data_IF_776287807307
#
_entry.id   IF_776287807307
#
_cell.length_a   1.000
_cell.length_b   1.000
_cell.length_c   1.000
_cell.angle_alpha   90.00
_cell.angle_beta   90.00
_cell.angle_gamma   90.00
#
_symmetry.space_group_name_H-M   'P 1'
#
loop_
_entity.id
_entity.type
_entity.pdbx_description
1 polymer ?
#
# COMPACT_ATOMS: atom_id res chain seq x y z
N UNK A 1 11.21 -12.40 -17.95
CA UNK A 1 11.23 -10.67 -18.07
C UNK A 1 10.05 -10.13 -18.54
N UNK A 2 9.71 -10.37 -19.61
CA UNK A 2 8.40 -9.98 -20.74
C UNK A 2 7.68 -10.78 -20.87
N UNK A 3 7.77 -12.22 -20.45
CA UNK A 3 6.86 -13.15 -19.83
C UNK A 3 6.29 -12.81 -18.66
N UNK A 4 7.04 -12.31 -17.39
CA UNK A 4 6.40 -11.64 -15.75
C UNK A 4 5.68 -10.94 -16.07
N UNK A 5 6.06 -9.93 -16.84
CA UNK A 5 5.29 -8.22 -17.37
C UNK A 5 3.98 -8.96 -17.81
N UNK A 6 3.60 -9.57 -19.09
CA UNK A 6 2.93 -9.87 -19.50
C UNK A 6 1.56 -10.59 -18.63
N UNK A 7 2.60 -12.17 -17.60
CA UNK A 7 1.69 -12.64 -16.98
C UNK A 7 0.98 -11.57 -15.31
N UNK A 8 1.54 -10.11 -15.21
CA UNK A 8 1.02 -9.40 -14.57
C UNK A 8 0.19 -8.68 -15.10
N UNK A 9 0.09 -8.10 -16.45
CA UNK A 9 -0.86 -7.22 -17.22
C UNK A 9 -2.46 -7.73 -17.28
N UNK A 10 -1.78 -9.37 -17.86
CA UNK A 10 -3.19 -10.23 -18.00
C UNK A 10 -3.62 -10.77 -16.17
N UNK A 11 -2.85 -10.85 -15.41
CA UNK A 11 -3.71 -10.72 -13.88
C UNK A 11 -4.03 -9.54 -13.15
N UNK A 12 -3.68 -8.24 -13.60
CA UNK A 12 -4.59 -7.36 -13.86
C UNK A 12 -6.02 -6.93 -14.55
N UNK A 13 -5.99 -7.97 -15.82
CA UNK A 13 -7.24 -8.00 -16.72
C UNK A 13 -8.02 -8.97 -16.50
N UNK A 14 -7.75 -9.78 -15.42
CA UNK A 14 -9.14 -10.70 -14.99
C UNK A 14 -10.24 -10.28 -13.87
N UNK A 15 -10.97 -10.00 -14.11
CA UNK A 15 -11.62 -8.94 -13.38
C UNK A 15 -12.47 -10.14 -12.78
N UNK A 16 -12.92 -11.93 -12.93
CA UNK A 16 -12.87 -12.66 -11.95
C UNK A 16 -12.09 -12.52 -10.64
N UNK A 17 -10.91 -12.46 -10.76
CA UNK A 17 -9.96 -12.37 -9.83
C UNK A 17 -10.45 -11.09 -8.32
N UNK A 18 -10.69 -9.66 -9.06
CA UNK A 18 -11.57 -8.98 -8.28
C UNK A 18 -12.95 -9.03 -8.19
N UNK A 19 -13.57 -9.43 -8.55
CA UNK A 19 -15.16 -10.46 -7.94
C UNK A 19 -14.78 -11.06 -7.29
N UNK A 20 -13.92 -12.15 -6.80
CA UNK A 20 -13.83 -13.19 -6.13
C UNK A 20 -13.25 -12.27 -4.63
N UNK A 21 -12.14 -10.91 -4.57
CA UNK A 21 -11.83 -10.40 -3.59
C UNK A 21 -13.16 -9.35 -3.26
N UNK A 22 -13.80 -9.14 -3.80
CA UNK A 22 -15.19 -7.93 -3.58
C UNK A 22 -15.94 -8.85 -3.10
N UNK A 23 -16.20 -9.93 -3.23
CA UNK A 23 -17.14 -11.47 -2.64
C UNK A 23 -16.42 -12.01 -1.27
N UNK A 24 -14.95 -11.87 -1.35
CA UNK A 24 -14.49 -12.39 -0.29
C UNK A 24 -14.61 -10.96 1.13
N UNK A 25 -14.17 -9.67 0.59
CA UNK A 25 -14.27 -8.78 1.38
C UNK A 25 -15.98 -8.59 1.95
N UNK A 26 -16.64 -8.43 1.09
CA UNK A 26 -17.88 -8.07 1.59
C UNK A 26 -18.20 -9.60 2.13
N UNK A 27 -17.89 -10.89 2.49
CA UNK A 27 -18.45 -11.27 3.52
C UNK A 27 -17.59 -11.69 4.29
N UNK A 28 -16.49 -10.52 4.69
CA UNK A 28 -15.81 -10.73 6.16
C UNK A 28 -16.50 -9.54 6.92
N UNK A 29 -16.88 -8.29 5.93
CA UNK A 29 -17.60 -7.49 6.72
C UNK A 29 -18.71 -7.36 6.65
N UNK A 30 -19.83 -8.19 6.67
CA UNK A 30 -21.03 -8.44 6.43
C UNK A 30 -21.65 -7.75 7.43
N UNK A 31 -21.23 -8.13 8.62
CA UNK A 31 -22.21 -7.67 9.97
C UNK A 31 -21.41 -6.35 10.86
N UNK A 32 -20.66 -5.11 9.51
CA UNK A 32 -20.34 -4.43 9.98
C UNK A 32 -21.44 -3.23 9.58
N UNK A 33 -21.80 -2.16 10.34
CA UNK A 33 -23.06 -1.54 10.23
C UNK A 33 -22.84 -0.25 9.39
N UNK A 34 -21.47 -0.16 9.20
CA UNK A 34 -20.63 1.34 8.49
C UNK A 34 -20.37 0.84 7.18
N UNK A 35 -19.67 -0.50 6.97
CA UNK A 35 -18.58 -0.63 5.63
C UNK A 35 -19.83 -1.15 4.51
N UNK A 36 -19.89 -1.12 3.11
CA UNK A 36 -20.80 -1.19 2.40
C UNK A 36 -20.04 -1.58 1.44
N UNK A 37 -20.20 -3.20 0.40
CA UNK A 37 -19.50 -3.21 -0.53
C UNK A 37 -20.42 -3.89 -1.33
N UNK A 38 -20.10 -3.95 -2.89
CA UNK A 38 -21.26 -4.24 -3.68
C UNK A 38 -21.33 -5.76 -3.77
N UNK A 39 -22.74 -6.07 -4.11
CA UNK A 39 -22.54 -7.67 -4.70
C UNK A 39 -22.45 -7.73 -6.21
N UNK A 40 -21.52 -8.41 -6.42
CA UNK A 40 -21.20 -8.59 -7.91
C UNK A 40 -22.47 -9.89 -8.42
N UNK A 41 -22.54 -9.49 -9.69
CA UNK A 41 -23.79 -9.98 -10.11
C UNK A 41 -22.89 -11.10 -11.39
N UNK A 42 -22.41 -12.02 -10.80
CA UNK A 42 -21.73 -13.22 -11.44
C UNK A 42 -22.24 -14.16 -12.81
N UNK A 43 -23.57 -13.70 -13.26
CA UNK A 43 -24.07 -14.38 -14.10
C UNK A 43 -23.53 -12.89 -15.29
N UNK A 44 -23.45 -11.59 -14.96
CA UNK A 44 -22.97 -10.96 -16.07
C UNK A 44 -21.63 -10.36 -16.18
N UNK A 45 -20.77 -10.96 -15.01
CA UNK A 45 -19.20 -10.83 -15.19
C UNK A 45 -18.49 -11.87 -15.64
N UNK A 46 -17.41 -11.66 -16.03
CA UNK A 46 -16.53 -12.75 -17.08
C UNK A 46 -15.25 -11.90 -17.01
N UNK A 47 -14.11 -12.67 -17.51
CA UNK A 47 -12.88 -12.17 -17.41
C UNK A 47 -12.29 -10.87 -18.09
N UNK A 48 -13.45 -10.12 -18.64
CA UNK A 48 -13.54 -8.77 -18.89
C UNK A 48 -14.38 -8.01 -18.85
N UNK A 49 -15.25 -8.20 -17.79
CA UNK A 49 -16.48 -7.20 -17.63
C UNK A 49 -17.00 -7.58 -16.30
N UNK A 50 -16.85 -6.72 -15.41
CA UNK A 50 -17.17 -6.84 -13.78
C UNK A 50 -18.79 -6.14 -13.48
N UNK A 51 -19.61 -6.38 -13.45
CA UNK A 51 -21.16 -6.30 -12.83
C UNK A 51 -20.88 -6.41 -11.25
N UNK A 52 -21.52 -4.91 -10.85
CA UNK A 52 -21.74 -5.51 -8.98
C UNK A 52 -23.20 -4.49 -9.12
N UNK A 53 -23.64 -4.94 -8.03
CA UNK A 53 -24.80 -3.57 -7.30
C UNK A 53 -24.49 -2.55 -7.55
N UNK A 54 -25.23 -1.87 -8.21
CA UNK A 54 -25.31 -0.14 -8.13
C UNK A 54 -25.20 0.56 -6.69
N UNK A 55 -24.41 1.75 -6.59
CA UNK A 55 -24.56 2.01 -4.77
C UNK A 55 -24.51 3.65 -5.20
N UNK A 56 -25.45 4.10 -4.64
CA UNK A 56 -25.42 6.08 -4.45
C UNK A 56 -24.41 6.04 -3.39
N UNK A 57 -24.22 7.25 -3.71
CA UNK A 57 -22.96 8.27 -2.31
C UNK A 57 -22.47 9.19 -3.61
N UNK A 58 -21.87 10.11 -2.69
CA UNK A 58 -21.24 11.43 -2.32
C UNK A 58 -19.65 10.91 -3.26
N UNK A 59 -19.33 11.67 -3.95
CA UNK A 59 -17.50 11.67 -4.06
C UNK A 59 -16.80 12.40 -2.44
N UNK A 60 -15.78 12.02 -2.38
CA UNK A 60 -15.10 12.38 -1.10
C UNK A 60 -14.63 14.09 -0.98
N UNK A 61 -14.72 14.86 -2.27
CA UNK A 61 -14.45 15.97 -2.66
C UNK A 61 -15.90 16.80 -1.93
N UNK A 62 -16.96 16.44 -2.58
CA UNK A 62 -18.58 16.75 -2.24
C UNK A 62 -18.47 16.80 -0.91
N UNK A 63 -18.08 15.66 -0.14
CA UNK A 63 -18.58 15.34 1.34
C UNK A 63 -17.16 15.90 2.35
N UNK A 64 -16.02 16.52 1.61
CA UNK A 64 -15.27 17.10 2.76
C UNK A 64 -15.56 18.82 2.50
N UNK A 65 -16.28 19.25 1.43
CA UNK A 65 -17.23 20.21 1.11
C UNK A 65 -18.15 20.74 1.87
N UNK A 66 -19.47 19.90 2.31
CA UNK A 66 -20.62 19.55 2.52
C UNK A 66 -20.65 19.56 3.91
N UNK A 67 -19.96 18.42 4.23
CA UNK A 67 -20.11 17.74 5.71
C UNK A 67 -19.33 18.58 7.15
N UNK A 68 -20.04 18.95 8.09
CA UNK A 68 -19.61 19.01 9.52
C UNK A 68 -18.14 18.12 9.97
N UNK A 69 -17.40 19.13 10.62
CA UNK A 69 -16.16 18.50 11.44
C UNK A 69 -16.77 17.29 12.12
N UNK A 70 -17.90 16.99 12.32
CA UNK A 70 -18.20 15.76 13.52
C UNK A 70 -18.46 14.58 12.21
N UNK A 71 -19.06 14.64 11.12
CA UNK A 71 -19.55 14.26 9.94
C UNK A 71 -17.94 13.25 9.49
N UNK A 72 -17.28 14.85 8.83
CA UNK A 72 -16.10 14.13 8.27
C UNK A 72 -14.85 13.48 9.03
N UNK A 73 -15.12 13.37 11.01
CA UNK A 73 -14.23 12.73 11.17
C UNK A 73 -14.88 11.21 12.03
N UNK A 74 -16.53 11.28 11.51
CA UNK A 74 -16.85 10.26 11.76
C UNK A 74 -16.41 9.04 10.46
N UNK A 75 -16.77 9.04 9.42
CA UNK A 75 -16.31 9.00 8.15
C UNK A 75 -15.00 8.37 7.76
N UNK A 76 -14.09 9.49 8.48
CA UNK A 76 -12.60 9.22 8.50
C UNK A 76 -12.59 8.38 9.38
N UNK A 77 -13.20 8.00 10.43
CA UNK A 77 -12.90 6.58 11.36
C UNK A 77 -13.08 5.65 10.73
N UNK A 78 -14.46 5.29 9.49
CA UNK A 78 -14.76 4.20 9.22
C UNK A 78 -14.04 3.68 8.40
N UNK A 79 -13.34 4.89 7.46
CA UNK A 79 -11.96 4.61 6.64
C UNK A 79 -11.12 3.82 7.46
N UNK A 80 -10.51 4.42 8.39
CA UNK A 80 -9.31 4.06 9.35
C UNK A 80 -9.79 2.21 9.88
N UNK A 81 -10.95 2.48 9.57
CA UNK A 81 -11.09 1.03 10.41
C UNK A 81 -11.20 0.32 10.00
N UNK A 82 -11.49 0.34 8.57
CA UNK A 82 -11.51 -0.73 7.51
C UNK A 82 -10.18 -1.01 7.18
N UNK A 83 -9.44 -0.10 6.76
CA UNK A 83 -7.90 -0.44 6.58
C UNK A 83 -7.34 -1.37 7.40
N UNK A 84 -7.43 -1.00 8.85
CA UNK A 84 -6.55 -1.29 10.00
C UNK A 84 -7.44 -2.93 10.36
N UNK A 85 -8.61 -2.81 10.27
CA UNK A 85 -8.83 -4.55 10.79
C UNK A 85 -9.48 -5.18 9.30
N UNK A 86 -9.22 -5.03 8.38
CA UNK A 86 -8.82 -5.67 7.29
C UNK A 86 -7.97 -6.48 7.29
N UNK A 87 -6.47 -5.41 7.77
CA UNK A 87 -5.02 -6.20 7.80
C UNK A 87 -4.87 -7.11 8.88
N UNK A 88 -5.11 -6.38 10.46
CA UNK A 88 -4.98 -7.28 11.79
C UNK A 88 -5.69 -8.31 11.99
N UNK A 89 -7.59 -8.09 11.42
CA UNK A 89 -8.51 -9.26 12.19
C UNK A 89 -8.57 -10.04 10.22
N UNK A 90 -9.13 -9.71 9.53
CA UNK A 90 -9.36 -10.40 8.46
C UNK A 90 -8.10 -10.94 7.46
N UNK A 91 -7.04 -10.51 7.85
CA UNK A 91 -5.36 -10.83 7.25
C UNK A 91 -5.47 -10.41 5.79
N UNK A 92 -5.96 -9.46 5.30
CA UNK A 92 -6.61 -8.74 3.72
C UNK A 92 -6.19 -7.32 3.87
N UNK A 93 -5.57 -6.87 2.76
CA UNK A 93 -5.03 -5.66 2.89
C UNK A 93 -5.61 -5.08 1.30
N UNK A 94 -6.36 -4.32 1.15
CA UNK A 94 -6.73 -3.82 -0.43
C UNK A 94 -5.43 -2.25 -0.90
N UNK A 95 -4.77 -2.28 -0.99
CA UNK A 95 -3.31 -1.65 -1.55
C UNK A 95 -3.83 -0.42 -2.32
N UNK A 96 -4.67 0.20 -3.01
CA UNK A 96 -5.44 0.83 -3.67
C UNK A 96 -6.27 1.55 -2.87
N UNK A 97 -5.99 3.21 -2.15
CA UNK A 97 -6.60 3.81 -1.29
C UNK A 97 -7.19 5.02 -2.24
N UNK A 98 -7.20 5.17 -3.30
CA UNK A 98 -7.80 5.86 -4.17
C UNK A 98 -9.23 6.79 -3.94
N UNK A 99 -9.20 7.75 -3.81
CA UNK A 99 -10.38 8.55 -3.29
C UNK A 99 -11.79 7.88 -4.16
N UNK A 100 -11.46 7.60 -5.73
CA UNK A 100 -12.04 7.40 -6.35
C UNK A 100 -13.11 5.83 -6.02
N UNK A 101 -12.88 5.09 -5.32
CA UNK A 101 -13.19 3.85 -4.84
C UNK A 101 -13.73 3.45 -3.30
N UNK A 102 -14.09 5.09 -3.42
CA UNK A 102 -14.78 5.30 -2.25
C UNK A 102 -16.34 6.28 -2.73
N UNK A 103 -17.73 5.56 -1.90
CA UNK A 103 -18.77 6.40 -1.88
C UNK A 103 -18.97 6.81 -0.36
N UNK A 104 -19.20 8.03 -0.39
CA UNK A 104 -19.89 8.64 0.75
C UNK A 104 -21.49 9.02 0.83
N UNK A 105 -22.00 8.55 2.14
CA UNK A 105 -23.14 8.74 2.14
C UNK A 105 -23.52 10.54 1.94
N UNK A 106 -25.11 10.94 1.39
CA UNK A 106 -25.03 12.12 0.96
C UNK A 106 -25.81 12.51 2.43
N UNK A 107 -25.30 13.72 2.47
CA UNK A 107 -26.00 15.05 3.64
C UNK A 107 -27.24 14.36 4.37
N UNK A 108 -28.16 13.81 3.20
CA UNK A 108 -29.52 13.90 3.80
C UNK A 108 -29.57 12.03 4.65
N UNK A 109 -28.37 11.62 4.25
CA UNK A 109 -28.59 10.12 5.27
C UNK A 109 -27.74 10.09 5.86
N UNK A 110 -28.53 9.95 7.17
CA UNK A 110 -27.90 10.00 8.86
C UNK A 110 -26.75 8.66 9.31
N UNK A 111 -26.51 7.97 8.02
CA UNK A 111 -26.02 7.24 8.66
C UNK A 111 -24.27 7.61 7.73
N UNK A 112 -23.55 7.37 8.61
CA UNK A 112 -21.73 6.52 8.64
C UNK A 112 -21.53 5.26 7.74
N UNK A 113 -22.56 5.49 6.77
CA UNK A 113 -21.75 4.13 5.83
C UNK A 113 -20.87 4.20 4.68
N UNK A 114 -19.52 3.93 4.36
CA UNK A 114 -18.69 4.05 3.10
C UNK A 114 -19.01 2.92 2.31
N UNK A 115 -19.34 2.98 1.39
CA UNK A 115 -19.04 2.10 -0.19
C UNK A 115 -17.69 2.43 -0.21
N UNK A 116 -16.95 0.99 -0.68
CA UNK A 116 -15.77 0.14 -1.01
C UNK A 116 -15.73 -0.27 -2.45
N UNK A 117 -15.78 0.18 -3.79
CA UNK A 117 -15.37 -0.23 -5.20
C UNK A 117 -14.59 -1.11 -5.52
N UNK A 118 -13.60 -0.48 -5.06
CA UNK A 118 -12.18 -0.96 -6.43
C UNK A 118 -11.32 -2.30 -4.93
N UNK A 119 -11.38 -3.43 -5.82
CA UNK A 119 -10.75 -4.69 -5.10
C UNK A 119 -9.43 -5.36 -5.71
N UNK A 120 -9.23 -4.83 -6.80
CA UNK A 120 -8.19 -5.21 -7.69
C UNK A 120 -7.12 -5.34 -7.21
N UNK A 121 -6.79 -4.25 -6.53
CA UNK A 121 -5.24 -4.60 -5.48
C UNK A 121 -5.68 -5.32 -4.21
N UNK A 122 -5.81 -6.58 -4.21
CA UNK A 122 -5.80 -7.17 -2.66
C UNK A 122 -4.46 -8.22 -2.67
N UNK A 123 -3.62 -8.25 -1.28
CA UNK A 123 -3.49 -9.08 -0.74
C UNK A 123 -3.89 -9.97 0.60
N UNK A 124 -3.71 -11.13 0.62
CA UNK A 124 -3.97 -11.96 1.39
C UNK A 124 -2.79 -12.27 2.55
N UNK A 125 -2.74 -12.64 3.68
CA UNK A 125 -1.82 -12.66 4.21
C UNK A 125 -1.61 -14.09 5.17
N UNK A 126 -1.32 -15.26 4.74
CA UNK A 126 -0.90 -16.76 5.45
C UNK A 126 -1.14 -16.31 7.41
N UNK A 127 -1.23 -17.23 8.28
CA UNK A 127 -1.25 -17.46 9.30
C UNK A 127 0.25 -16.89 10.14
N UNK A 128 1.01 -17.49 9.20
CA UNK A 128 2.67 -17.16 9.73
C UNK A 128 2.96 -15.34 9.31
N UNK A 129 2.37 -14.91 8.54
CA UNK A 129 2.56 -13.72 8.02
C UNK A 129 1.93 -12.89 9.51
N UNK A 130 0.83 -12.85 9.62
CA UNK A 130 -0.29 -12.39 10.26
C UNK A 130 0.31 -12.72 11.94
N UNK A 131 1.29 -13.32 12.01
CA UNK A 131 1.71 -13.37 13.34
C UNK A 131 2.84 -13.10 13.83
N UNK A 132 3.29 -12.35 12.63
CA UNK A 132 4.63 -11.60 12.26
C UNK A 132 4.24 -10.41 12.58
N UNK A 133 3.52 -9.69 11.78
CA UNK A 133 2.73 -8.71 11.66
C UNK A 133 1.90 -8.27 12.88
N UNK A 134 1.30 -9.20 13.87
CA UNK A 134 1.15 -9.26 15.56
C UNK A 134 2.27 -8.73 16.52
N UNK A 135 2.89 -9.50 15.95
CA UNK A 135 4.67 -9.39 16.78
C UNK A 135 4.95 -8.48 16.52
N UNK A 136 5.19 -7.34 15.52
CA UNK A 136 5.15 -6.17 15.15
C UNK A 136 4.54 -5.07 16.08
N UNK A 137 3.67 -5.16 15.84
CA UNK A 137 2.63 -4.29 16.90
C UNK A 137 2.47 -4.09 18.33
N UNK A 138 2.80 -5.68 18.75
CA UNK A 138 3.04 -5.88 20.18
C UNK A 138 4.30 -5.50 20.70
N UNK A 139 5.44 -5.11 19.71
CA UNK A 139 6.74 -4.14 19.87
C UNK A 139 6.55 -3.12 19.69
N UNK A 140 5.69 -2.58 18.86
CA UNK A 140 5.58 -1.18 18.64
C UNK A 140 4.28 -0.66 20.59
N UNK A 141 3.32 -1.08 20.37
CA UNK A 141 3.01 -1.19 21.37
C UNK A 141 3.11 -1.08 22.78
N UNK A 142 4.11 -1.90 22.68
CA UNK A 142 5.58 -1.95 24.28
C UNK A 142 6.43 -0.70 23.73
N UNK A 143 6.80 -0.24 23.10
CA UNK A 143 7.48 1.02 22.97
C UNK A 143 9.10 0.49 22.52
N UNK A 144 8.97 -0.22 21.40
CA UNK A 144 9.88 -0.70 21.09
C UNK A 144 10.59 0.20 20.07
N UNK A 145 11.84 0.78 19.35
CA UNK A 145 12.19 1.72 18.70
C UNK A 145 13.54 1.13 18.50
N UNK A 146 14.03 1.58 17.21
CA UNK A 146 15.42 1.51 16.97
C UNK A 146 15.86 -0.36 16.42
N UNK A 147 16.25 -0.68 16.96
CA UNK A 147 16.89 -1.87 16.68
C UNK A 147 16.22 -3.19 17.93
N UNK A 148 15.73 -2.15 18.59
CA UNK A 148 14.48 -3.57 19.22
C UNK A 148 13.36 -3.54 18.43
N UNK A 149 12.78 -2.42 17.34
CA UNK A 149 11.62 -2.68 16.26
C UNK A 149 12.31 -3.35 15.37
N UNK A 150 13.46 -3.07 14.86
CA UNK A 150 13.85 -3.74 13.42
C UNK A 150 13.44 -5.47 14.15
N UNK A 151 14.49 -6.00 14.90
CA UNK A 151 14.31 -7.17 15.19
C UNK A 151 13.22 -8.32 15.08
N UNK A 152 12.85 -7.15 15.12
CA UNK A 152 11.37 -8.40 14.79
C UNK A 152 10.23 -7.88 13.39
N UNK A 153 10.17 -6.63 13.18
CA UNK A 153 10.07 -6.02 11.78
C UNK A 153 10.96 -6.68 10.39
N UNK A 154 11.86 -6.69 10.78
CA UNK A 154 13.57 -7.13 9.67
C UNK A 154 12.35 -8.52 9.07
N UNK A 155 12.52 -9.70 10.25
CA UNK A 155 11.79 -11.04 9.38
C UNK A 155 10.32 -11.07 9.21
N UNK A 156 9.47 -10.35 9.81
CA UNK A 156 8.00 -10.25 9.65
C UNK A 156 7.76 -9.34 8.24
N UNK A 157 8.74 -8.80 7.43
CA UNK A 157 8.75 -7.53 6.55
C UNK A 157 9.80 -8.96 5.20
N UNK A 158 10.33 -9.58 5.85
CA UNK A 158 11.69 -10.33 4.76
C UNK A 158 12.67 -9.22 4.44
N UNK A 159 13.42 -8.19 5.40
CA UNK A 159 14.19 -7.70 4.97
C UNK A 159 15.45 -8.67 4.81
N UNK A 160 16.23 -7.88 4.51
CA UNK A 160 17.36 -8.58 3.80
C UNK A 160 18.32 -8.46 4.67
N UNK A 161 19.23 -9.46 5.47
CA UNK A 161 20.26 -9.77 6.62
C UNK A 161 21.19 -8.29 6.60
N UNK A 162 21.55 -7.98 4.91
CA UNK A 162 22.45 -6.99 5.00
C UNK A 162 21.99 -5.71 5.07
N UNK A 163 20.83 -5.43 5.34
CA UNK A 163 20.21 -3.74 4.84
C UNK A 163 20.93 -2.98 6.02
N UNK A 164 21.32 -1.89 4.88
CA UNK A 164 22.11 -1.09 5.93
C UNK A 164 21.39 -0.04 7.03
N UNK A 165 22.39 0.16 7.92
CA UNK A 165 22.19 0.80 9.30
C UNK A 165 21.09 2.01 8.23
N UNK A 166 21.65 3.31 8.00
CA UNK A 166 20.58 4.02 7.67
C UNK A 166 19.04 3.85 7.00
N UNK A 167 18.98 2.90 6.12
CA UNK A 167 17.63 1.78 5.67
C UNK A 167 16.99 1.56 6.93
N UNK A 168 17.70 0.99 8.06
CA UNK A 168 17.21 0.10 9.23
C UNK A 168 16.35 1.27 9.96
N UNK A 169 17.03 2.61 10.24
CA UNK A 169 16.48 3.45 11.34
C UNK A 169 15.43 4.17 10.55
N UNK A 170 15.41 5.07 8.59
CA UNK A 170 14.21 5.14 8.03
C UNK A 170 13.23 4.77 8.22
N UNK A 171 13.19 2.88 7.96
CA UNK A 171 11.76 1.89 8.05
C UNK A 171 11.13 2.42 9.54
N UNK A 172 12.12 2.11 10.47
CA UNK A 172 11.50 1.88 11.90
C UNK A 172 11.13 3.59 12.42
N UNK A 173 11.80 4.59 11.64
CA UNK A 173 11.07 5.86 12.02
C UNK A 173 9.19 5.92 11.11
N UNK A 174 9.81 5.03 9.97
CA UNK A 174 8.57 5.36 9.39
C UNK A 174 6.93 4.73 9.20
N UNK A 175 7.73 3.50 10.02
CA UNK A 175 6.39 2.62 10.73
C UNK A 175 5.79 3.09 11.71
N UNK A 176 6.75 3.69 12.84
CA UNK A 176 6.18 4.25 14.24
C UNK A 176 5.63 5.78 14.02
N UNK A 177 5.96 6.31 12.86
CA UNK A 177 4.80 7.28 12.34
C UNK A 177 3.68 6.70 11.87
N UNK A 178 3.39 5.60 11.08
CA UNK A 178 2.29 5.83 10.70
C UNK A 178 1.04 5.26 11.82
N UNK A 179 2.08 4.75 13.08
CA UNK A 179 0.90 4.67 14.26
C UNK A 179 0.52 5.37 15.44
N UNK A 180 1.27 6.65 14.82
CA UNK A 180 1.48 7.81 15.81
C UNK A 180 -0.15 7.79 15.75
N UNK A 181 -1.01 7.75 14.77
CA UNK A 181 -2.00 7.89 15.02
C UNK A 181 -2.91 7.12 16.13
N UNK A 182 -2.63 5.63 16.15
CA UNK A 182 -2.94 5.12 17.14
C UNK A 182 -2.09 5.54 18.46
N UNK A 183 -1.33 5.89 18.57
CA UNK A 183 -0.55 5.98 19.70
C UNK A 183 -0.88 7.18 20.89
N UNK A 184 -1.26 8.24 19.82
CA UNK A 184 -0.96 9.61 20.73
C UNK A 184 -2.40 9.62 21.40
N UNK A 185 -2.72 10.54 22.58
CA UNK A 185 -3.75 10.85 23.12
C UNK A 185 -4.83 11.04 21.85
N UNK A 186 -5.99 10.65 21.96
CA UNK A 186 -7.30 10.74 21.72
C UNK A 186 -8.37 11.71 21.57
N UNK A 187 -8.71 12.57 21.23
CA UNK A 187 -8.83 12.34 19.34
C UNK A 187 -7.35 12.24 18.70
N UNK A 188 -7.07 11.41 17.92
CA UNK A 188 -5.72 12.09 17.16
C UNK A 188 -6.37 12.92 15.58
N UNK A 189 -5.79 14.12 15.27
CA UNK A 189 -6.17 15.17 14.21
C UNK A 189 -5.65 14.75 13.03
N UNK A 190 -5.68 14.58 11.78
CA UNK A 190 -4.81 14.36 10.81
C UNK A 190 -4.68 15.93 10.31
N UNK A 191 -3.70 16.19 10.35
CA UNK A 191 -3.41 17.39 9.19
C UNK A 191 -2.52 17.29 8.13
N UNK A 192 -2.66 19.10 7.34
CA UNK A 192 -1.71 18.26 6.26
C UNK A 192 -0.80 18.81 6.67
N UNK A 193 0.35 18.84 7.77
CA UNK A 193 1.71 18.98 8.37
C UNK A 193 1.77 17.54 8.34
N UNK A 194 1.24 16.65 9.52
CA UNK A 194 1.19 14.67 8.91
C UNK A 194 1.31 14.69 7.74
N UNK A 195 0.64 14.80 6.93
CA UNK A 195 0.55 13.97 5.42
C UNK A 195 1.65 14.66 4.93
N UNK A 196 2.01 15.87 5.47
CA UNK A 196 3.54 16.18 4.48
C UNK A 196 4.19 15.66 4.96
N UNK A 197 4.16 15.34 6.36
CA UNK A 197 5.50 14.66 7.19
C UNK A 197 5.75 13.19 6.66
N UNK A 198 4.38 12.22 6.23
CA UNK A 198 4.45 10.97 5.81
C UNK A 198 5.03 11.06 4.92
N UNK A 199 4.78 11.74 3.48
CA UNK A 199 5.40 11.61 2.25
C UNK A 199 6.93 12.11 2.27
N UNK A 200 7.09 13.41 2.99
CA UNK A 200 9.15 12.98 3.11
C UNK A 200 9.70 11.47 3.75
N UNK A 201 9.15 10.97 4.94
CA UNK A 201 9.57 10.07 5.03
C UNK A 201 9.90 9.02 4.15
N UNK A 202 8.36 8.74 3.40
CA UNK A 202 8.55 7.86 2.11
C UNK A 202 9.63 8.07 1.15
N UNK A 203 9.44 9.80 1.02
CA UNK A 203 10.66 9.84 -0.23
C UNK A 203 11.77 9.70 0.21
N UNK A 204 12.54 9.99 1.50
CA UNK A 204 13.43 9.51 2.51
C UNK A 204 13.90 7.86 2.06
N UNK A 205 13.19 7.13 2.59
CA UNK A 205 12.95 5.97 2.41
C UNK A 205 13.31 5.44 0.96
N UNK A 206 12.71 5.75 0.13
CA UNK A 206 12.99 5.44 -1.72
C UNK A 206 14.29 5.64 -1.82
N UNK A 207 14.83 7.44 -1.75
CA UNK A 207 15.80 7.77 -1.58
C UNK A 207 17.22 6.83 -1.10
N UNK A 208 16.83 6.73 0.03
CA UNK A 208 17.96 5.61 0.59
C UNK A 208 18.05 4.57 -0.22
N UNK A 209 17.07 3.79 -0.13
CA UNK A 209 17.11 2.35 -1.35
C UNK A 209 17.67 2.80 -2.72
N UNK A 210 17.68 3.56 -3.45
CA UNK A 210 17.65 4.44 -4.26
C UNK A 210 19.63 4.41 -4.40
N UNK A 211 19.89 5.13 -3.45
CA UNK A 211 21.28 5.39 -3.31
C UNK A 211 21.56 3.72 -2.86
N UNK A 212 21.44 3.28 -2.44
CA UNK A 212 21.95 1.99 -1.57
C UNK A 212 22.11 0.65 -2.69
N UNK A 213 21.22 1.10 -3.74
CA UNK A 213 21.17 0.55 -5.24
C UNK A 213 22.36 1.28 -6.15
N UNK A 214 22.14 2.21 -6.43
CA UNK A 214 23.27 2.72 -7.32
C UNK A 214 24.67 2.39 -5.96
N UNK A 215 24.82 2.89 -5.30
CA UNK A 215 26.01 1.82 -4.47
C UNK A 215 26.54 0.69 -4.76
N UNK A 216 25.66 0.06 -4.34
CA UNK A 216 25.30 -1.37 -5.35
C UNK A 216 26.14 -1.71 -6.58
N UNK A 217 25.09 -0.83 -7.63
CA UNK A 217 25.65 -0.72 -8.85
C UNK A 217 27.12 -0.25 -9.43
N UNK A 218 27.23 0.79 -8.14
CA UNK A 218 28.53 1.25 -8.50
C UNK A 218 29.88 0.72 -7.96
N UNK A 219 29.38 0.24 -7.08
CA UNK A 219 30.30 -1.39 -6.56
C UNK A 219 30.62 -2.32 -7.31
N UNK A 220 29.61 -2.69 -8.13
CA UNK A 220 29.64 -3.71 -8.83
C UNK A 220 30.42 -3.28 -10.41
N UNK A 221 30.16 -1.84 -10.71
CA UNK A 221 30.86 -1.30 -11.66
C UNK A 221 32.53 -1.51 -11.35
N UNK A 222 32.64 -1.05 -10.31
CA UNK A 222 34.18 -0.24 -10.02
C UNK A 222 34.93 -1.85 -9.58
N UNK A 223 34.08 -2.75 -9.16
CA UNK A 223 34.50 -4.78 -8.86
C UNK A 223 34.97 -5.01 -10.52
N UNK A 224 34.07 -4.62 -11.49
CA UNK A 224 33.98 -4.87 -13.24
C UNK A 224 35.03 -4.44 -13.81
N UNK A 225 35.52 -2.95 -13.44
CA UNK A 225 36.42 -2.36 -14.13
C UNK A 225 37.48 -2.48 -13.86
N UNK A 226 37.46 -2.73 -11.93
CA UNK A 226 39.03 -3.41 -11.58
C UNK A 226 39.49 -4.90 -11.89
N UNK A 227 38.22 -5.61 -12.11
CA UNK A 227 38.48 -7.14 -12.70
C UNK A 227 38.64 -7.44 -14.30
N UNK A 228 38.68 -6.25 -14.74
CA UNK A 228 38.92 -6.53 -16.57
C UNK A 228 39.37 -4.87 -17.03
N UNK A 229 40.50 -5.39 -17.54
CA UNK A 229 41.73 -4.35 -18.04
C UNK A 229 40.97 -4.11 -19.29
N UNK A 230 40.21 -3.71 -19.93
CA UNK A 230 39.61 -3.71 -21.24
C UNK A 230 38.52 -2.69 -20.90
N UNK A 231 38.54 -1.50 -21.41
CA UNK A 231 37.52 -0.44 -21.41
C UNK A 231 36.22 -0.29 -22.05
N UNK A 232 36.60 -1.06 -23.12
CA UNK A 232 35.93 -1.62 -24.42
C UNK A 232 34.38 -2.83 -23.77
N UNK A 233 34.72 -3.83 -22.87
CA UNK A 233 33.89 -4.78 -22.40
C UNK A 233 32.56 -4.07 -21.13
N UNK A 234 33.46 -3.21 -20.33
CA UNK A 234 32.60 -2.67 -19.26
C UNK A 234 31.56 -1.84 -19.79
N UNK A 235 31.92 -0.70 -20.34
CA UNK A 235 30.78 -0.27 -21.62
C UNK A 235 29.70 -0.80 -22.32
N UNK A 236 29.80 -1.80 -22.48
CA UNK A 236 28.61 -2.92 -23.21
C UNK A 236 27.73 -3.20 -21.90
N UNK A 237 28.39 -3.53 -20.81
CA UNK A 237 27.44 -3.96 -20.01
C UNK A 237 26.59 -3.29 -18.99
N UNK A 238 27.33 -1.85 -18.89
CA UNK A 238 26.98 -0.50 -18.26
C UNK A 238 25.33 0.04 -18.80
N UNK A 239 25.83 -0.22 -20.58
CA UNK A 239 24.52 0.66 -21.66
C UNK A 239 23.30 -0.71 -21.58
N UNK A 240 23.41 -1.80 -21.14
CA UNK A 240 22.13 -2.51 -21.79
C UNK A 240 20.98 -2.40 -19.75
N UNK A 241 21.86 -2.42 -18.56
CA UNK A 241 21.10 -2.54 -17.70
C UNK A 241 19.92 -1.06 -17.35
N UNK A 242 20.91 -0.20 -17.09
CA UNK A 242 20.01 1.16 -17.58
C UNK A 242 19.18 1.51 -18.10
N UNK A 243 19.33 0.92 -19.51
CA UNK A 243 18.29 1.54 -20.74
C UNK A 243 16.93 0.60 -20.45
N UNK A 244 17.01 -0.66 -19.77
CA UNK A 244 15.86 -1.67 -19.57
C UNK A 244 15.08 -1.36 -18.35
N UNK A 245 15.97 -0.24 -17.79
CA UNK A 245 15.04 -0.18 -16.55
C UNK A 245 14.56 1.51 -16.77
N UNK A 246 15.19 2.29 -17.45
CA UNK A 246 14.89 3.53 -18.13
C UNK A 246 13.15 3.38 -19.00
N UNK A 247 12.86 2.53 -19.66
CA UNK A 247 11.76 2.15 -20.71
C UNK A 247 10.78 1.73 -19.45
N UNK A 248 11.49 0.85 -18.05
CA UNK A 248 10.21 0.59 -16.98
C UNK A 248 9.51 1.86 -16.15
N UNK A 249 10.54 3.10 -16.11
CA UNK A 249 10.09 4.14 -15.30
C UNK A 249 9.93 5.34 -16.78
N UNK A 250 9.87 5.59 -17.73
CA UNK A 250 9.78 6.19 -18.68
C UNK A 250 8.08 5.74 -18.70
N UNK A 251 7.49 4.03 -19.05
CA UNK A 251 6.45 3.57 -19.21
C UNK A 251 5.31 4.18 -17.95
N UNK A 252 6.17 4.38 -16.29
CA UNK A 252 5.15 5.13 -15.46
C UNK A 252 5.04 6.60 -15.56
N UNK A 253 5.34 7.56 -16.05
CA UNK A 253 5.31 9.13 -16.28
C UNK A 253 4.91 9.20 -17.11
N UNK A 254 4.32 8.48 -18.24
CA UNK A 254 3.56 9.27 -19.99
C UNK A 254 2.23 8.88 -19.71
N UNK A 255 1.46 8.39 -18.68
CA UNK A 255 -0.25 9.11 -18.14
C UNK A 255 -0.71 9.96 -17.06
N UNK A 256 -0.49 11.00 -17.39
CA UNK A 256 -1.36 12.06 -17.31
C UNK A 256 -2.74 12.01 -17.21
#
# INVERSE_FOLDING_TARGET
MIEDFLARIGEECDYRREAANMEMFRARWRDDPQVRIPAVIAELSSERVLVSELMPGQRLDEVAASADQARRSALGEVLFRFVFRSLLSHGMFNADPHPGNFLFPSDSDPRDVVVFLDFGCVQTFDPEAREAMRAVIDAILAGATGDALWAVLAPALEFPADTSAPLREIICKYVLFCFEPALAPQPFRYTKAYTSRLSELTMEAKMTVAKNLLEGAALVVIVLLSMLGSVRAGMLVAAVIPLSMLGAVLGMVSFD
#
